data_IF_813447399978
#
_entry.id   IF_813447399978
#
_cell.length_a   1.000
_cell.length_b   1.000
_cell.length_c   1.000
_cell.angle_alpha   90.00
_cell.angle_beta   90.00
_cell.angle_gamma   90.00
#
_symmetry.space_group_name_H-M   'P 1'
#
loop_
_entity.id
_entity.type
_entity.pdbx_description
1 polymer ?
#
# COMPACT_ATOMS: atom_id res chain seq x y z
N UNK A 1 -8.80 -23.47 -11.10
CA UNK A 1 -9.53 -23.05 -9.61
C UNK A 1 -8.66 -23.16 -8.52
N UNK A 2 -7.99 -24.11 -8.66
CA UNK A 2 -7.07 -24.10 -6.87
C UNK A 2 -5.85 -23.03 -7.21
N UNK A 3 -5.58 -22.97 -8.49
CA UNK A 3 -4.37 -22.16 -8.97
C UNK A 3 -4.60 -20.51 -8.57
N UNK A 4 -5.68 -20.67 -9.24
CA UNK A 4 -6.21 -19.03 -8.90
C UNK A 4 -6.34 -18.97 -7.60
N UNK A 5 -7.20 -19.44 -6.88
CA UNK A 5 -7.38 -19.34 -5.27
C UNK A 5 -5.89 -19.56 -3.95
N UNK A 6 -5.09 -20.16 -4.87
CA UNK A 6 -3.64 -19.75 -4.26
C UNK A 6 -3.02 -18.22 -4.69
N UNK A 7 -2.71 -17.99 -5.95
CA UNK A 7 -2.26 -16.84 -6.51
C UNK A 7 -3.25 -15.75 -6.06
N UNK A 8 -4.60 -15.56 -5.60
CA UNK A 8 -5.61 -14.64 -4.74
C UNK A 8 -4.76 -14.53 -3.31
N UNK A 9 -4.55 -15.21 -2.58
CA UNK A 9 -4.14 -15.84 -1.21
C UNK A 9 -2.59 -15.37 -1.08
N UNK A 10 -2.09 -15.89 -2.04
CA UNK A 10 -0.53 -14.95 -1.53
C UNK A 10 -0.51 -13.64 -2.14
N UNK A 11 -1.04 -13.13 -3.11
CA UNK A 11 -1.54 -11.59 -3.48
C UNK A 11 -1.79 -10.86 -2.10
N UNK A 12 -3.10 -11.37 -1.67
CA UNK A 12 -3.51 -10.88 -0.35
C UNK A 12 -2.28 -10.80 0.99
N UNK A 13 -1.68 -11.90 1.19
CA UNK A 13 -0.98 -12.06 2.00
C UNK A 13 -0.06 -10.67 2.18
N UNK A 14 0.38 -10.47 0.73
CA UNK A 14 1.85 -9.46 0.80
C UNK A 14 1.38 -8.31 0.60
N UNK A 15 0.50 -7.81 -0.26
CA UNK A 15 -0.18 -6.57 -0.25
C UNK A 15 -1.21 -5.97 0.71
N UNK A 16 -1.29 -6.71 1.72
CA UNK A 16 -2.72 -5.95 2.80
C UNK A 16 -1.40 -5.17 3.89
N UNK A 17 -0.33 -5.97 4.65
CA UNK A 17 0.51 -5.61 5.27
C UNK A 17 1.11 -3.90 4.58
N UNK A 18 1.29 -3.93 2.84
CA UNK A 18 1.64 -2.98 2.40
C UNK A 18 0.85 -2.16 2.38
N UNK A 19 -0.63 -2.56 2.21
CA UNK A 19 -1.89 -1.90 2.06
C UNK A 19 -2.16 -0.55 3.49
N UNK A 20 -1.57 -1.52 4.47
CA UNK A 20 -1.91 -1.51 5.62
C UNK A 20 -3.03 -0.48 5.89
N UNK A 21 -4.31 -1.17 5.77
CA UNK A 21 -5.34 -0.32 5.89
C UNK A 21 -6.06 0.30 7.76
N UNK A 22 -5.16 -0.75 8.53
CA UNK A 22 -5.26 -0.37 9.85
C UNK A 22 -4.61 1.59 10.08
N UNK A 23 -3.52 1.48 9.89
CA UNK A 23 -2.84 2.90 10.04
C UNK A 23 -3.94 4.33 9.32
N UNK A 24 -4.34 3.67 7.74
CA UNK A 24 -5.13 4.54 6.75
C UNK A 24 -6.54 5.24 7.54
N UNK A 25 -6.58 3.79 8.67
CA UNK A 25 -8.27 4.06 9.56
C UNK A 25 -7.60 5.01 10.81
N UNK A 26 -6.44 5.27 11.52
CA UNK A 26 -6.21 6.06 12.50
C UNK A 26 -5.83 7.32 11.41
N UNK A 27 -5.55 7.27 10.43
CA UNK A 27 -5.08 9.09 9.71
C UNK A 27 -6.40 9.44 9.40
N UNK A 28 -7.41 8.67 8.88
CA UNK A 28 -9.09 8.95 8.41
C UNK A 28 -9.54 9.46 9.41
N UNK A 29 -9.57 8.71 10.78
CA UNK A 29 -10.18 9.54 12.35
C UNK A 29 -9.55 10.58 12.72
N UNK A 30 -8.36 11.02 12.50
CA UNK A 30 -7.47 12.35 12.28
C UNK A 30 -8.04 13.39 11.52
N UNK A 31 -8.37 13.22 10.14
CA UNK A 31 -9.22 14.08 9.25
C UNK A 31 -10.19 14.13 8.90
N UNK A 32 -11.21 13.21 9.73
CA UNK A 32 -12.43 13.03 8.89
C UNK A 32 -13.05 13.95 10.27
N UNK A 33 -12.48 14.82 11.44
CA UNK A 33 -12.82 15.63 12.46
C UNK A 33 -14.15 16.20 12.83
N UNK A 34 -14.28 16.85 11.34
CA UNK A 34 -15.46 17.69 10.97
C UNK A 34 -16.74 17.12 10.04
N UNK A 35 -16.17 16.04 9.53
CA UNK A 35 -16.87 15.71 8.52
C UNK A 35 -18.47 14.65 8.79
N UNK A 36 -19.54 15.12 8.05
CA UNK A 36 -20.81 14.31 8.17
C UNK A 36 -20.63 13.15 8.16
N UNK A 37 -21.79 12.21 8.06
CA UNK A 37 -21.73 10.68 8.25
C UNK A 37 -21.35 9.96 6.63
N UNK A 38 -22.38 11.12 5.74
CA UNK A 38 -22.50 10.49 4.46
C UNK A 38 -20.86 10.94 3.71
N UNK A 39 -20.74 12.38 3.93
CA UNK A 39 -19.31 12.51 3.50
C UNK A 39 -18.17 11.48 3.97
N UNK A 40 -18.12 11.55 5.25
CA UNK A 40 -17.03 10.32 5.45
C UNK A 40 -17.00 8.82 4.95
N UNK A 41 -18.87 8.11 4.40
CA UNK A 41 -18.95 7.47 3.71
C UNK A 41 -18.05 7.45 2.26
N UNK A 42 -18.36 8.81 1.41
CA UNK A 42 -18.10 9.31 0.88
C UNK A 42 -16.85 9.18 0.51
N UNK A 43 -15.75 9.33 0.80
CA UNK A 43 -14.41 9.73 1.28
C UNK A 43 -13.54 8.60 1.15
N UNK A 44 -14.60 7.38 2.06
CA UNK A 44 -13.91 6.17 2.25
C UNK A 44 -14.17 5.41 0.68
N UNK A 45 -15.41 5.95 0.13
CA UNK A 45 -15.58 4.56 -0.85
C UNK A 45 -14.58 5.44 -1.79
N UNK A 46 -14.02 6.66 -2.30
CA UNK A 46 -13.95 7.38 -2.91
C UNK A 46 -11.71 7.05 -3.23
N UNK A 47 -11.45 6.59 -1.52
CA UNK A 47 -10.57 6.59 -1.17
C UNK A 47 -9.96 4.89 -1.59
N UNK A 48 -10.95 4.07 -1.89
CA UNK A 48 -10.61 2.75 -1.85
C UNK A 48 -10.90 2.43 -3.37
N UNK A 49 -11.68 3.35 -4.51
CA UNK A 49 -11.56 3.89 -5.66
C UNK A 49 -10.30 3.98 -6.51
N UNK A 50 -9.98 5.11 -6.07
CA UNK A 50 -8.25 5.75 -6.22
C UNK A 50 -7.07 4.17 -6.31
N UNK A 51 -7.22 3.76 -4.44
CA UNK A 51 -6.61 2.51 -4.58
C UNK A 51 -6.37 1.68 -5.55
N UNK A 52 -7.50 1.43 -6.03
CA UNK A 52 -8.00 0.23 -6.79
C UNK A 52 -7.15 0.63 -8.14
N UNK A 53 -7.94 2.06 -8.75
CA UNK A 53 -7.02 2.43 -10.06
C UNK A 53 -5.72 2.50 -9.50
N UNK A 54 -5.14 3.02 -9.09
CA UNK A 54 -3.68 2.93 -8.61
C UNK A 54 -2.95 1.91 -8.66
N UNK A 55 -3.13 1.11 -8.18
CA UNK A 55 -2.73 -0.55 -8.09
C UNK A 55 -2.79 -0.94 -9.71
N UNK A 56 -4.13 -0.83 -9.86
CA UNK A 56 -4.59 -1.78 -11.69
C UNK A 56 -3.53 -0.68 -12.78
N UNK A 57 -3.22 0.93 -12.35
CA UNK A 57 -2.15 1.56 -13.25
C UNK A 57 -0.67 0.90 -13.12
N UNK A 58 -0.67 0.85 -11.54
CA UNK A 58 0.91 0.64 -11.50
C UNK A 58 0.91 -0.99 -12.09
N UNK A 59 0.10 -2.53 -12.19
CA UNK A 59 0.46 -3.79 -12.61
C UNK A 59 0.38 -3.64 -13.93
N UNK A 60 -0.63 -2.77 -15.33
CA UNK A 60 -0.47 -2.71 -16.44
C UNK A 60 0.46 -1.53 -17.00
N UNK A 61 0.51 -0.15 -16.62
CA UNK A 61 1.85 0.62 -16.94
C UNK A 61 2.99 0.80 -16.37
N UNK A 62 3.21 0.02 -15.17
CA UNK A 62 4.22 0.16 -14.34
C UNK A 62 5.03 -0.27 -15.13
N UNK A 63 5.56 -1.69 -15.77
CA UNK A 63 6.71 -2.04 -16.72
C UNK A 63 6.58 -1.30 -17.83
N UNK A 64 5.99 -0.56 -18.71
CA UNK A 64 6.48 0.62 -19.54
C UNK A 64 6.91 1.76 -19.05
N UNK A 65 6.67 2.41 -18.02
CA UNK A 65 7.28 3.26 -17.34
C UNK A 65 8.51 2.95 -16.86
N UNK A 66 8.84 1.60 -16.10
CA UNK A 66 10.19 1.20 -16.41
C UNK A 66 10.91 1.53 -17.24
N UNK A 67 10.75 0.76 -18.69
CA UNK A 67 11.47 0.58 -19.56
C UNK A 67 11.79 1.94 -20.32
N UNK A 68 10.98 3.02 -20.41
CA UNK A 68 11.13 4.19 -20.52
C UNK A 68 12.38 4.90 -19.96
N UNK A 69 12.60 4.79 -18.53
CA UNK A 69 13.37 5.55 -17.46
C UNK A 69 14.21 4.58 -17.61
N UNK A 70 15.13 3.43 -18.43
CA UNK A 70 15.89 2.55 -18.41
C UNK A 70 15.96 1.73 -16.60
N UNK A 71 14.94 1.62 -16.01
CA UNK A 71 15.57 1.10 -14.75
C UNK A 71 15.27 -0.51 -14.97
N UNK A 72 15.92 -1.21 -14.75
CA UNK A 72 15.98 -2.77 -14.53
C UNK A 72 14.86 -3.07 -13.55
N UNK A 73 14.40 -4.46 -13.57
CA UNK A 73 13.26 -5.16 -12.35
C UNK A 73 14.32 -5.29 -11.16
N UNK A 74 15.76 -6.25 -11.64
CA UNK A 74 16.62 -6.25 -9.89
C UNK A 74 16.56 -4.78 -9.23
N UNK A 75 16.47 -3.50 -10.09
CA UNK A 75 16.94 -1.89 -9.69
C UNK A 75 15.57 -1.55 -8.88
N UNK A 76 14.23 -2.03 -9.16
CA UNK A 76 13.08 -1.33 -8.71
C UNK A 76 13.05 -2.39 -7.57
N UNK A 77 13.51 -3.38 -7.44
CA UNK A 77 13.45 -4.94 -6.29
C UNK A 77 14.12 -4.04 -5.35
N UNK A 78 15.35 -3.67 -4.99
CA UNK A 78 16.41 -2.78 -4.60
C UNK A 78 15.42 -1.61 -3.96
N UNK A 79 15.59 -0.81 -4.68
CA UNK A 79 14.80 0.62 -4.02
C UNK A 79 13.21 0.37 -3.78
N UNK A 80 12.39 -0.56 -4.20
CA UNK A 80 11.24 -0.89 -3.84
C UNK A 80 11.35 -1.58 -2.40
N UNK A 81 12.30 -2.42 -2.04
CA UNK A 81 12.69 -2.94 -0.43
C UNK A 81 13.11 -2.10 0.36
N UNK A 82 14.12 -0.78 -0.19
CA UNK A 82 14.83 0.21 0.91
C UNK A 82 13.30 1.22 1.64
N UNK A 83 12.21 1.26 0.46
CA UNK A 83 11.36 2.12 0.68
C UNK A 83 10.24 1.23 1.86
N UNK A 84 9.93 0.30 1.36
CA UNK A 84 9.67 -0.88 2.04
C UNK A 84 9.89 -0.80 3.50
N UNK A 85 11.15 -1.18 3.97
CA UNK A 85 11.84 -1.48 5.02
C UNK A 85 11.68 -0.21 5.75
N UNK A 86 12.11 1.24 5.02
CA UNK A 86 12.21 2.42 5.56
C UNK A 86 10.35 2.68 6.39
N UNK A 87 9.54 2.22 5.40
CA UNK A 87 8.30 2.56 5.84
C UNK A 87 8.28 1.67 7.61
N UNK A 88 8.25 0.20 7.18
CA UNK A 88 8.46 -1.00 8.11
C UNK A 88 9.36 -0.24 9.30
N UNK A 89 10.14 0.78 9.33
CA UNK A 89 10.94 0.71 10.68
C UNK A 89 10.42 1.94 10.94
N UNK A 90 10.02 3.04 9.94
CA UNK A 90 8.95 4.18 10.57
C UNK A 90 7.78 3.82 11.50
N UNK A 91 7.12 2.28 11.18
CA UNK A 91 5.93 1.76 11.98
C UNK A 91 6.24 1.08 13.32
N UNK A 92 7.72 0.83 13.37
CA UNK A 92 8.29 -0.12 14.23
C UNK A 92 8.57 0.87 15.55
N UNK A 93 9.62 2.02 15.02
CA UNK A 93 10.07 2.95 15.47
C UNK A 93 9.07 4.57 15.04
N UNK A 94 7.88 4.43 15.76
CA UNK A 94 7.27 5.80 15.82
C UNK A 94 8.29 6.53 16.09
N UNK A 95 9.01 8.00 15.15
CA UNK A 95 9.80 9.08 15.80
C UNK A 95 8.52 9.42 16.75
N UNK A 96 8.77 9.75 18.01
CA UNK A 96 8.15 10.85 18.79
C UNK A 96 8.14 12.11 18.66
N UNK A 97 6.81 13.06 18.03
CA UNK A 97 6.96 14.25 17.65
C UNK A 97 7.71 15.09 17.14
N UNK A 98 8.84 15.01 16.91
CA UNK A 98 10.17 15.38 16.27
C UNK A 98 9.89 15.91 15.20
N UNK A 99 9.69 17.74 15.12
CA UNK A 99 8.83 18.39 13.82
C UNK A 99 8.52 17.68 13.31
N UNK A 100 6.98 17.39 12.88
CA UNK A 100 6.01 17.88 12.23
C UNK A 100 7.06 18.90 11.16
N UNK A 101 7.16 18.14 10.05
CA UNK A 101 7.45 19.49 8.78
C UNK A 101 6.87 20.90 8.75
N UNK A 102 7.13 21.67 8.71
CA UNK A 102 6.10 22.56 8.56
C UNK A 102 5.15 22.61 7.52
N UNK A 103 5.68 22.13 5.94
CA UNK A 103 4.75 21.38 5.41
C UNK A 103 3.40 20.20 5.62
N UNK A 104 3.98 19.38 6.63
CA UNK A 104 3.20 18.05 6.99
C UNK A 104 1.67 18.96 7.88
N UNK A 105 2.50 19.94 8.71
CA UNK A 105 1.53 20.63 9.58
C UNK A 105 0.94 21.53 8.70
N UNK A 106 1.05 22.02 7.76
CA UNK A 106 1.09 23.42 7.10
C UNK A 106 -0.54 22.92 5.87
N UNK A 107 -0.10 21.45 5.63
CA UNK A 107 -1.09 20.89 4.80
C UNK A 107 -2.03 20.41 5.21
N UNK A 108 -1.67 20.11 6.85
CA UNK A 108 -3.22 19.12 7.64
C UNK A 108 -3.96 20.46 8.45
N UNK A 109 -3.63 21.44 8.28
CA UNK A 109 -4.10 23.12 8.46
C UNK A 109 -4.80 23.62 7.36
N UNK A 110 -3.98 23.39 6.16
CA UNK A 110 -4.80 24.04 4.90
C UNK A 110 -5.38 23.40 4.94
N UNK A 111 -5.61 21.86 4.54
CA UNK A 111 -7.17 20.64 4.00
C UNK A 111 -8.31 21.27 5.50
N UNK A 112 -7.47 21.39 6.55
CA UNK A 112 -8.82 21.43 7.45
C UNK A 112 -9.61 22.89 7.07
N UNK A 113 -8.89 23.92 6.94
CA UNK A 113 -9.39 25.07 6.79
C UNK A 113 -10.30 25.13 4.93
N UNK A 114 -9.98 24.03 4.13
CA UNK A 114 -10.45 23.67 2.54
C UNK A 114 -11.39 22.78 3.15
N UNK A 115 -13.14 23.53 2.66
CA UNK A 115 -14.16 22.51 2.85
C UNK A 115 -14.35 21.59 1.70
N UNK A 116 -13.50 21.24 0.50
CA UNK A 116 -13.23 20.91 -0.70
C UNK A 116 -12.27 19.69 -0.77
N UNK A 117 -11.28 19.77 0.02
CA UNK A 117 -10.28 18.81 0.02
C UNK A 117 -10.16 17.22 -0.14
N UNK A 118 -10.18 17.02 -0.95
CA UNK A 118 -10.29 15.20 -1.38
C UNK A 118 -9.31 14.32 -0.86
N UNK A 119 -9.63 14.65 0.81
CA UNK A 119 -8.85 13.41 1.81
C UNK A 119 -8.72 11.75 0.74
N UNK A 120 -9.74 11.40 0.37
CA UNK A 120 -9.55 9.92 -0.36
C UNK A 120 -8.31 10.45 -1.27
N UNK A 121 -7.79 11.21 -1.85
CA UNK A 121 -7.18 11.32 -2.92
C UNK A 121 -5.70 11.46 -2.14
N UNK A 122 -5.45 12.43 -1.48
CA UNK A 122 -4.71 12.66 -0.83
C UNK A 122 -4.60 12.98 0.87
N UNK A 123 -3.96 12.49 1.67
CA UNK A 123 -3.39 11.28 1.86
C UNK A 123 -3.76 10.00 1.63
N UNK A 124 -4.92 9.62 1.36
CA UNK A 124 -5.55 7.65 2.13
C UNK A 124 -5.24 6.84 0.69
N UNK A 125 -5.04 7.61 -0.41
CA UNK A 125 -4.74 6.90 -1.25
C UNK A 125 -3.77 6.61 -1.57
N UNK A 126 -3.19 7.81 -1.69
CA UNK A 126 -1.32 8.30 -1.71
C UNK A 126 -1.39 8.99 -0.66
N UNK A 127 -0.03 9.61 0.19
CA UNK A 127 0.70 8.06 0.15
C UNK A 127 0.60 6.64 0.94
N UNK A 128 -0.53 7.04 2.00
CA UNK A 128 -0.80 6.16 3.04
C UNK A 128 -0.68 4.76 2.22
N UNK A 129 -1.88 4.39 1.23
CA UNK A 129 -2.13 3.02 0.82
C UNK A 129 -1.01 2.35 -0.48
N UNK A 130 -1.47 2.81 -1.33
CA UNK A 130 -1.13 2.90 -2.51
C UNK A 130 0.50 4.04 -2.60
N UNK A 131 1.19 3.66 -1.74
CA UNK A 131 2.48 4.03 -1.94
C UNK A 131 3.32 3.82 -2.57
N UNK A 132 4.40 4.54 -2.69
CA UNK A 132 5.78 3.89 -3.36
C UNK A 132 6.08 2.25 -3.20
N UNK A 133 6.42 2.09 -1.86
CA UNK A 133 6.07 0.79 -1.65
C UNK A 133 5.23 -0.29 -2.38
N UNK A 134 4.15 0.08 -2.00
CA UNK A 134 3.20 -1.20 -2.67
C UNK A 134 2.89 -0.63 -4.27
N UNK A 135 3.59 0.05 -5.04
CA UNK A 135 3.54 0.02 -6.32
C UNK A 135 4.87 -0.35 -7.06
N UNK A 136 6.03 -0.58 -6.28
CA UNK A 136 7.14 -1.27 -6.54
C UNK A 136 7.35 -2.74 -6.40
N UNK A 137 5.89 -3.19 -5.51
CA UNK A 137 6.06 -4.43 -5.02
C UNK A 137 4.95 -5.03 -6.38
N UNK A 138 3.57 -4.39 -6.62
CA UNK A 138 2.99 -4.95 -8.03
C UNK A 138 3.72 -4.58 -8.83
N UNK A 139 4.71 -4.05 -9.19
CA UNK A 139 5.59 -3.95 -10.54
C UNK A 139 5.98 -5.22 -10.60
N UNK A 140 6.98 -5.17 -9.39
CA UNK A 140 7.92 -6.27 -9.29
C UNK A 140 7.77 -8.29 -9.03
N UNK A 141 6.08 -8.24 -8.44
CA UNK A 141 5.42 -9.17 -8.58
C UNK A 141 4.65 -9.50 -9.85
N UNK A 142 4.66 -8.61 -10.76
CA UNK A 142 4.21 -8.58 -12.19
C UNK A 142 5.07 -9.27 -13.02
N UNK A 143 6.14 -8.79 -12.51
CA UNK A 143 7.24 -9.26 -13.46
C UNK A 143 7.66 -10.45 -13.03
N UNK A 144 7.51 -10.59 -11.89
CA UNK A 144 7.88 -12.48 -11.61
C UNK A 144 7.31 -13.59 -11.81
N UNK A 145 5.63 -13.31 -12.10
CA UNK A 145 4.96 -13.65 -12.54
C UNK A 145 4.88 -14.34 -13.83
N UNK A 146 5.02 -13.10 -14.66
CA UNK A 146 5.05 -13.47 -16.35
C UNK A 146 6.29 -14.31 -16.87
N UNK A 147 7.55 -14.11 -15.57
CA UNK A 147 8.40 -15.11 -16.53
C UNK A 147 8.54 -16.35 -15.73
N UNK A 148 8.14 -16.54 -14.81
CA UNK A 148 8.63 -17.49 -13.61
C UNK A 148 7.82 -18.63 -14.05
N UNK A 149 6.69 -18.71 -14.99
CA UNK A 149 5.78 -19.93 -15.50
C UNK A 149 4.64 -20.47 -14.34
N UNK A 150 4.77 -20.09 -13.35
CA UNK A 150 4.58 -20.92 -11.85
C UNK A 150 2.61 -20.85 -12.06
N UNK A 151 2.33 -19.98 -13.17
CA UNK A 151 0.69 -20.11 -12.80
C UNK A 151 -0.05 -19.87 -14.94
N UNK A 152 -0.74 -20.44 -14.46
CA UNK A 152 -1.57 -20.44 -16.02
C UNK A 152 -1.83 -18.70 -16.38
N UNK A 153 -1.64 -18.68 -17.86
CA UNK A 153 -1.57 -17.70 -18.45
C UNK A 153 -2.91 -16.89 -17.94
N UNK A 154 -4.34 -17.37 -18.09
CA UNK A 154 -5.14 -16.77 -17.35
C UNK A 154 -5.46 -16.54 -16.12
N UNK A 155 -4.72 -17.15 -14.96
CA UNK A 155 -4.69 -16.76 -14.17
C UNK A 155 -4.05 -15.60 -13.69
N UNK A 156 -2.80 -15.35 -14.15
CA UNK A 156 -1.87 -14.57 -14.38
C UNK A 156 -2.85 -12.98 -14.92
N UNK A 157 -3.80 -13.52 -16.31
CA UNK A 157 -4.95 -12.03 -16.29
C UNK A 157 -5.98 -11.39 -15.35
N UNK A 158 -6.63 -12.59 -14.24
CA UNK A 158 -7.63 -12.36 -13.78
C UNK A 158 -7.53 -12.22 -12.64
N UNK A 159 -6.45 -12.82 -12.15
CA UNK A 159 -5.80 -12.40 -9.93
C UNK A 159 -5.39 -11.15 -9.92
N UNK A 160 -4.88 -10.56 -10.66
CA UNK A 160 -4.62 -9.07 -9.88
C UNK A 160 -6.15 -8.19 -10.16
N UNK A 161 -6.37 -8.23 -10.62
CA UNK A 161 -7.99 -7.40 -10.73
C UNK A 161 -8.70 -8.03 -8.97
N UNK A 162 -8.55 -8.78 -9.24
CA UNK A 162 -9.53 -9.69 -8.02
C UNK A 162 -8.86 -9.25 -6.76
N UNK A 163 -7.82 -9.25 -7.01
CA UNK A 163 -6.57 -9.01 -5.60
C UNK A 163 -6.48 -7.50 -5.19
N UNK A 164 -6.65 -6.73 -6.47
CA UNK A 164 -6.93 -5.07 -6.09
C UNK A 164 -7.88 -4.89 -5.76
N UNK A 165 -9.23 -5.37 -6.40
CA UNK A 165 -10.45 -5.54 -5.50
C UNK A 165 -10.55 -5.92 -4.39
N UNK A 166 -10.29 -6.45 -3.93
CA UNK A 166 -10.32 -7.90 -2.62
C UNK A 166 -9.65 -6.20 -1.52
N UNK A 167 -8.31 -5.93 -1.67
CA UNK A 167 -7.66 -4.71 -0.76
C UNK A 167 -8.42 -3.54 -1.26
N UNK A 168 -9.15 -3.14 -2.06
CA UNK A 168 -9.93 -1.82 -2.03
C UNK A 168 -11.29 -2.17 -1.44
N UNK A 169 -11.79 -3.17 -1.17
CA UNK A 169 -12.73 -3.85 -0.43
C UNK A 169 -12.51 -3.95 1.04
N UNK A 170 -11.45 -4.65 1.56
CA UNK A 170 -10.84 -4.53 2.71
C UNK A 170 -10.75 -2.98 3.41
N UNK A 171 -9.96 -2.15 2.48
CA UNK A 171 -9.39 -0.84 2.97
C UNK A 171 -11.04 -0.46 2.90
N UNK A 172 -12.23 -0.05 2.29
CA UNK A 172 -13.21 0.36 2.56
C UNK A 172 -13.91 -0.02 3.68
N UNK A 173 -14.46 -1.40 4.32
CA UNK A 173 -14.70 -1.63 4.84
C UNK A 173 -14.40 -1.38 6.41
N UNK A 174 -12.86 -1.36 6.24
CA UNK A 174 -11.79 -0.31 7.63
C UNK A 174 -12.15 0.79 7.78
N UNK A 175 -12.19 1.66 6.34
CA UNK A 175 -12.41 3.15 6.73
C UNK A 175 -13.50 3.39 7.11
N UNK A 176 -14.58 3.12 6.67
CA UNK A 176 -16.04 2.81 6.77
C UNK A 176 -16.64 2.60 8.35
N UNK A 177 -15.77 1.51 8.83
CA UNK A 177 -16.00 0.83 10.15
C UNK A 177 -14.98 1.65 11.19
N UNK A 178 -14.49 2.63 10.73
CA UNK A 178 -13.28 3.21 11.16
C UNK A 178 -13.22 3.92 12.60
N UNK A 179 -14.60 4.10 13.04
CA UNK A 179 -14.93 4.62 14.44
C UNK A 179 -15.38 3.24 15.20
N UNK A 180 -15.99 2.24 14.46
CA UNK A 180 -16.10 0.93 15.27
C UNK A 180 -14.96 0.42 15.93
N UNK A 181 -13.49 0.13 14.91
CA UNK A 181 -11.89 -0.58 15.06
C UNK A 181 -11.79 0.92 16.35
N UNK A 182 -11.78 1.51 16.22
CA UNK A 182 -11.27 2.69 17.09
C UNK A 182 -11.95 2.92 18.37
N UNK A 183 -13.39 2.31 18.77
CA UNK A 183 -13.54 1.79 19.59
C UNK A 183 -13.03 0.44 20.43
N UNK A 184 -13.46 -0.56 19.27
CA UNK A 184 -13.58 -1.89 19.91
C UNK A 184 -11.55 -2.52 20.10
N UNK A 185 -10.74 -1.56 19.89
CA UNK A 185 -9.08 -2.14 19.52
C UNK A 185 -8.32 -0.66 20.18
N UNK A 186 -8.85 0.55 20.45
CA UNK A 186 -8.59 1.30 20.98
C UNK A 186 -6.57 1.83 20.24
N UNK A 187 -6.20 3.10 21.03
CA UNK A 187 -5.31 3.87 19.94
C UNK A 187 -4.08 2.54 20.38
N UNK A 188 -4.09 2.44 21.53
CA UNK A 188 -3.01 1.57 21.39
C UNK A 188 -2.76 -0.15 20.96
N UNK A 189 -4.74 -0.44 20.80
CA UNK A 189 -4.25 -1.94 19.90
C UNK A 189 -3.87 -1.40 18.34
N UNK A 190 -4.66 -0.64 18.04
CA UNK A 190 -4.23 0.09 16.62
C UNK A 190 -2.42 -0.16 16.27
N UNK A 191 -2.03 0.95 17.26
CA UNK A 191 -0.28 0.82 17.29
C UNK A 191 0.05 -0.30 17.64
N UNK A 192 0.00 -1.17 18.06
CA UNK A 192 0.49 -2.61 18.37
C UNK A 192 0.52 -3.44 16.97
N UNK A 193 -0.99 -3.22 16.66
CA UNK A 193 -1.04 -4.17 14.93
C UNK A 193 -0.23 -3.54 13.75
N UNK A 194 0.30 -1.76 14.45
CA UNK A 194 0.97 -1.23 13.49
C UNK A 194 2.53 -1.44 13.34
N UNK A 195 2.51 -1.61 14.84
CA UNK A 195 4.29 -2.27 15.06
C UNK A 195 4.79 -3.64 14.00
N UNK A 196 3.34 -4.89 14.36
CA UNK A 196 3.42 -6.08 13.84
C UNK A 196 3.56 -5.96 12.60
N UNK A 197 2.74 -5.56 11.47
CA UNK A 197 2.77 -4.93 9.85
C UNK A 197 4.01 -4.41 9.84
N UNK A 198 4.51 -3.10 10.95
CA UNK A 198 5.83 -2.51 10.57
C UNK A 198 7.37 -3.81 10.25
N UNK A 199 6.96 -4.51 11.78
CA UNK A 199 7.86 -5.59 11.55
C UNK A 199 7.84 -6.90 10.43
N UNK A 200 6.27 -6.37 9.49
CA UNK A 200 6.64 -7.70 8.44
C UNK A 200 7.15 -6.95 7.14
N UNK A 201 7.01 -5.42 7.46
CA UNK A 201 7.16 -4.75 6.08
C UNK A 201 8.83 -4.78 5.84
N UNK A 202 9.41 -4.43 6.99
CA UNK A 202 11.01 -4.79 7.03
C UNK A 202 11.41 -6.46 6.52
N UNK A 203 10.81 -7.42 7.26
CA UNK A 203 11.13 -8.99 6.46
C UNK A 203 10.82 -8.85 5.19
N UNK A 204 10.00 -8.31 4.31
CA UNK A 204 9.66 -8.23 3.03
C UNK A 204 10.40 -7.16 2.71
N UNK A 205 10.91 -6.16 2.53
CA UNK A 205 12.24 -5.50 1.61
C UNK A 205 13.34 -5.92 2.45
N UNK A 206 13.55 -6.50 3.39
CA UNK A 206 14.96 -7.26 3.22
C UNK A 206 14.42 -8.32 2.06
N UNK A 207 13.63 -9.32 2.16
CA UNK A 207 13.70 -9.96 1.06
C UNK A 207 13.57 -9.50 -0.36
N UNK A 208 13.33 -8.22 -0.46
CA UNK A 208 13.45 -8.05 -1.77
C UNK A 208 14.61 -7.42 -2.53
N UNK A 209 15.31 -6.91 -1.22
CA UNK A 209 16.93 -6.60 -1.94
C UNK A 209 17.29 -7.91 -1.95
N UNK A 210 17.15 -8.76 -1.46
CA UNK A 210 18.45 -9.69 -1.57
C UNK A 210 17.82 -10.49 -2.69
N UNK A 211 16.66 -10.82 -3.43
CA UNK A 211 15.92 -11.60 -4.49
C UNK A 211 16.65 -10.71 -5.72
N UNK A 212 16.69 -8.83 -5.68
CA UNK A 212 17.17 -7.86 -6.48
C UNK A 212 18.82 -8.25 -7.03
N UNK A 213 19.14 -8.24 -5.38
CA UNK A 213 20.74 -8.73 -5.71
C UNK A 213 21.31 -10.39 -6.09
N UNK A 214 20.03 -11.15 -5.71
CA UNK A 214 20.71 -12.42 -6.37
C UNK A 214 20.23 -12.42 -8.19
N UNK A 215 19.45 -12.03 -8.52
CA UNK A 215 19.34 -12.01 -9.83
C UNK A 215 20.10 -10.89 -10.41
N UNK A 216 20.49 -9.40 -10.25
CA UNK A 216 21.91 -8.93 -10.06
C UNK A 216 23.33 -10.19 -10.95
N UNK A 217 23.00 -10.91 -9.90
CA UNK A 217 24.08 -11.60 -9.42
C UNK A 217 24.41 -12.55 -10.66
N UNK A 218 22.84 -13.45 -10.85
CA UNK A 218 22.62 -14.76 -11.91
C UNK A 218 22.63 -14.04 -13.05
N UNK A 219 22.86 -12.33 -13.40
CA UNK A 219 22.80 -12.04 -15.05
C UNK A 219 24.25 -11.49 -15.37
N UNK A 220 24.46 -11.10 -14.44
CA UNK A 220 26.10 -10.29 -14.48
C UNK A 220 27.22 -11.11 -14.36
N UNK A 221 27.36 -12.69 -14.02
CA UNK A 221 27.87 -13.63 -13.70
C UNK A 221 27.36 -14.91 -14.79
#
# INVERSE_FOLDING_TARGET
MMDLFKAIGLGLVVLLPLANPLTTVALFLGLAGNMNSAERNRQSYMASVYVFAIMMVAYYAGQLVMNTFGISIPGLRIAGGLIVAFIGFRMLFPQQKAHESPEAKSKSEELADEPTANIAFVPLAMPSTAGPGTIAMIISSASTVRHGGEFPDWVIMVAPPIIFLAVAVILWGCLRSSGAIMRLVGKGGIEAISRLMGFLLVCMGVQFIINGVLEIIKTYH
#
